data_IF_165156029166
#
_entry.id   IF_165156029166
#
_cell.length_a   1.000
_cell.length_b   1.000
_cell.length_c   1.000
_cell.angle_alpha   90.00
_cell.angle_beta   90.00
_cell.angle_gamma   90.00
#
_symmetry.space_group_name_H-M   'P 1'
#
loop_
_entity.id
_entity.type
_entity.pdbx_description
1 polymer ?
#
# COMPACT_ATOMS: atom_id res chain seq x y z
N UNK A 1 39.06 12.31 7.53
CA UNK A 1 38.66 11.82 8.18
C UNK A 1 36.71 12.41 8.82
N UNK A 2 36.57 13.67 8.72
CA UNK A 2 35.55 14.38 8.29
C UNK A 2 35.12 14.56 7.16
N UNK A 3 35.65 14.86 6.07
CA UNK A 3 34.78 14.95 4.50
C UNK A 3 34.71 13.32 4.51
N UNK A 4 35.05 12.39 5.07
CA UNK A 4 34.56 10.67 4.50
C UNK A 4 33.04 10.85 5.37
N UNK A 5 32.96 10.80 6.84
CA UNK A 5 31.83 11.19 7.53
C UNK A 5 30.83 12.02 6.65
N UNK A 6 30.96 13.08 6.01
CA UNK A 6 30.02 13.59 5.80
C UNK A 6 29.06 13.29 4.45
N UNK A 7 30.20 12.85 3.45
CA UNK A 7 30.13 12.09 2.08
C UNK A 7 29.09 10.73 2.26
N UNK A 8 29.74 9.68 3.21
CA UNK A 8 28.45 8.58 3.62
C UNK A 8 27.27 9.05 4.16
N UNK A 9 27.02 10.28 4.69
CA UNK A 9 25.57 11.10 5.59
C UNK A 9 24.77 11.54 4.36
N UNK A 10 25.28 12.00 3.35
CA UNK A 10 24.85 12.73 2.27
C UNK A 10 24.66 11.55 1.59
N UNK A 11 25.35 10.74 1.01
CA UNK A 11 25.12 9.26 -0.07
C UNK A 11 23.67 8.03 0.31
N UNK A 12 24.06 8.25 1.97
CA UNK A 12 22.77 7.43 1.94
C UNK A 12 21.46 8.09 2.56
N UNK A 13 21.09 9.06 2.78
CA UNK A 13 20.17 9.97 2.93
C UNK A 13 18.94 10.01 1.71
N UNK A 14 19.29 9.96 0.40
CA UNK A 14 18.25 9.55 -0.39
C UNK A 14 17.79 8.34 -0.55
N UNK A 15 18.43 7.62 -0.03
CA UNK A 15 17.75 5.81 -0.42
C UNK A 15 16.80 6.24 1.23
N UNK A 16 16.44 6.43 2.01
CA UNK A 16 15.84 6.55 3.60
C UNK A 16 14.35 7.93 2.63
N UNK A 17 15.06 8.73 1.94
CA UNK A 17 13.66 9.80 1.14
C UNK A 17 12.79 8.74 0.30
N UNK A 18 13.75 7.77 -0.38
CA UNK A 18 12.91 6.93 -1.57
C UNK A 18 11.76 6.38 -0.86
N UNK A 19 11.91 5.32 0.51
CA UNK A 19 10.95 4.62 1.52
C UNK A 19 10.03 5.02 1.94
N UNK A 20 10.22 6.42 2.17
CA UNK A 20 9.20 7.49 2.32
C UNK A 20 8.35 8.17 1.72
N UNK A 21 8.64 8.14 0.17
CA UNK A 21 7.91 8.48 -0.67
C UNK A 21 6.37 7.82 -1.04
N UNK A 22 5.76 8.47 -0.52
CA UNK A 22 3.98 7.93 -0.96
C UNK A 22 3.62 7.75 -2.22
N UNK A 23 2.74 7.49 -2.33
CA UNK A 23 2.08 6.67 -3.50
C UNK A 23 1.87 8.01 -4.31
N UNK A 24 2.26 7.85 -6.08
CA UNK A 24 2.02 8.98 -7.08
C UNK A 24 0.68 9.11 -7.64
N UNK A 25 0.03 9.93 -7.76
CA UNK A 25 -1.38 10.10 -8.78
C UNK A 25 -1.70 9.20 -9.38
N UNK A 26 -0.87 8.85 -10.22
CA UNK A 26 -0.62 7.53 -11.39
C UNK A 26 -0.93 5.95 -10.71
N UNK A 27 -0.71 5.53 -9.22
CA UNK A 27 -1.03 4.93 -8.05
C UNK A 27 -2.14 4.95 -7.67
N UNK A 28 -2.58 6.05 -7.07
CA UNK A 28 -3.82 6.24 -6.72
C UNK A 28 -4.80 6.16 -7.14
N UNK A 29 -4.65 6.66 -8.54
CA UNK A 29 -5.68 6.61 -9.07
C UNK A 29 -5.75 5.12 -10.17
N UNK A 30 -4.94 4.21 -9.90
CA UNK A 30 -5.46 2.60 -10.32
C UNK A 30 -5.52 1.88 -8.63
N UNK A 31 -5.34 2.59 -7.37
CA UNK A 31 -5.41 1.78 -6.13
C UNK A 31 -6.84 2.35 -5.85
N UNK A 32 -8.14 1.68 -6.63
CA UNK A 32 -9.67 2.62 -6.10
C UNK A 32 -9.84 1.01 -5.45
N UNK A 33 -10.91 1.18 -3.77
CA UNK A 33 -11.69 0.23 -3.89
C UNK A 33 -12.82 -0.34 -4.19
N UNK A 34 -13.11 -1.76 -5.08
CA UNK A 34 -14.35 -1.91 -5.54
C UNK A 34 -14.79 -3.14 -4.81
N UNK A 35 -16.04 -3.25 -5.16
CA UNK A 35 -16.69 -4.48 -4.50
C UNK A 35 -16.73 -5.23 -5.47
N UNK A 36 -16.35 -6.88 -4.97
CA UNK A 36 -16.44 -7.89 -6.01
C UNK A 36 -17.60 -8.62 -5.00
N UNK A 37 -18.25 -9.02 -3.89
CA UNK A 37 -19.67 -9.36 -3.40
C UNK A 37 -19.52 -8.92 -2.47
N UNK A 38 -21.10 -8.73 -1.79
CA UNK A 38 -21.61 -8.34 -0.07
C UNK A 38 -20.33 -7.60 0.31
N UNK A 39 -19.52 -8.41 1.56
CA UNK A 39 -18.66 -7.31 2.73
C UNK A 39 -17.18 -8.09 2.11
N UNK A 40 -16.94 -8.34 0.60
CA UNK A 40 -15.74 -8.56 0.14
C UNK A 40 -15.39 -7.23 -1.06
N UNK A 41 -14.27 -6.79 -1.03
CA UNK A 41 -13.86 -5.94 -1.81
C UNK A 41 -12.39 -6.40 -1.95
N UNK A 42 -11.70 -5.41 -3.05
CA UNK A 42 -10.35 -5.64 -3.41
C UNK A 42 -10.06 -4.14 -3.78
N UNK A 43 -8.63 -3.63 -3.41
CA UNK A 43 -8.12 -2.68 -3.76
C UNK A 43 -7.08 -2.68 -5.07
N UNK A 44 -7.46 -2.21 -6.00
CA UNK A 44 -6.37 -2.61 -7.13
C UNK A 44 -4.68 -1.97 -7.32
N UNK A 45 -4.06 -2.90 -7.92
CA UNK A 45 -2.89 -3.29 -8.03
C UNK A 45 -1.88 -2.50 -9.17
N UNK A 46 -2.47 -2.19 -10.18
CA UNK A 46 -2.41 -2.29 -11.57
C UNK A 46 -2.74 -3.88 -12.30
N UNK A 47 -2.62 -3.66 -13.56
CA UNK A 47 -3.09 -4.42 -14.46
C UNK A 47 -1.58 -4.59 -15.78
N UNK A 48 -1.08 -5.79 -15.88
CA UNK A 48 0.26 -5.56 -16.36
C UNK A 48 0.71 -4.60 -17.52
N UNK A 49 -0.15 -4.28 -17.84
CA UNK A 49 -0.15 -2.72 -19.33
C UNK A 49 0.45 -1.71 -18.57
N UNK A 50 0.38 -1.06 -17.44
CA UNK A 50 1.20 0.12 -17.22
C UNK A 50 1.91 0.27 -15.70
N UNK A 51 3.15 -0.05 -16.09
CA UNK A 51 4.19 -0.17 -15.11
C UNK A 51 3.92 1.11 -14.19
N UNK A 52 3.61 2.55 -14.64
CA UNK A 52 3.96 3.31 -13.95
C UNK A 52 2.23 3.13 -12.72
N UNK A 53 1.63 2.29 -12.82
CA UNK A 53 0.35 2.14 -11.66
C UNK A 53 0.94 1.06 -10.93
N UNK A 54 1.97 0.56 -10.84
CA UNK A 54 2.16 -0.96 -10.15
C UNK A 54 2.49 -0.44 -8.61
N UNK A 55 1.84 -1.07 -8.08
CA UNK A 55 1.86 -1.00 -6.04
C UNK A 55 2.49 -1.78 -5.74
N UNK A 56 2.24 -3.35 -6.42
CA UNK A 56 2.53 -4.67 -5.33
C UNK A 56 1.52 -5.57 -5.38
N UNK A 57 0.52 -5.55 -6.57
CA UNK A 57 -0.43 -5.94 -6.83
C UNK A 57 -1.85 -5.70 -5.79
N UNK A 58 -3.28 -6.40 -6.24
CA UNK A 58 -4.28 -6.11 -5.21
C UNK A 58 -4.36 -6.23 -4.19
N UNK A 59 -4.67 -6.07 -2.86
CA UNK A 59 -5.17 -6.08 -2.07
C UNK A 59 -7.13 -6.78 -1.83
N UNK A 60 -7.22 -8.02 -0.99
CA UNK A 60 -8.61 -8.24 -0.89
C UNK A 60 -8.99 -7.95 0.28
N UNK A 61 -9.69 -7.53 0.92
CA UNK A 61 -10.72 -6.68 1.70
C UNK A 61 -11.89 -7.16 2.14
N UNK A 62 -11.61 -8.12 3.39
CA UNK A 62 -12.83 -8.67 3.56
C UNK A 62 -13.48 -8.47 5.15
N UNK A 63 -14.73 -7.66 5.06
CA UNK A 63 -15.35 -6.92 5.77
C UNK A 63 -16.42 -7.92 7.00
N UNK A 64 -15.83 -8.25 8.48
CA UNK A 64 -16.06 -9.31 9.31
C UNK A 64 -16.91 -8.76 10.25
N UNK A 65 -17.83 -9.14 11.22
CA UNK A 65 -18.58 -8.36 12.25
C UNK A 65 -17.14 -8.20 13.72
N UNK A 66 -16.37 -9.09 13.05
CA UNK A 66 -14.77 -8.80 14.56
C UNK A 66 -13.97 -7.56 13.95
N UNK A 67 -13.87 -7.33 12.43
CA UNK A 67 -12.97 -6.14 11.80
C UNK A 67 -13.28 -6.38 10.44
N UNK A 68 -11.83 -5.94 9.80
CA UNK A 68 -11.70 -6.17 8.66
C UNK A 68 -10.25 -6.98 8.40
N UNK A 69 -10.55 -7.62 8.11
CA UNK A 69 -9.39 -8.76 7.39
C UNK A 69 -8.78 -8.55 5.70
N UNK A 70 -7.32 -8.13 5.97
CA UNK A 70 -6.71 -7.74 4.40
C UNK A 70 -5.86 -8.68 3.92
N UNK A 71 -5.98 -9.18 3.08
CA UNK A 71 -5.13 -10.38 2.29
C UNK A 71 -3.92 -9.00 1.27
N UNK A 72 -2.74 -9.95 1.42
CA UNK A 72 -1.41 -8.56 0.77
C UNK A 72 -1.27 -7.12 1.06
N UNK A 73 0.02 -6.83 1.11
CA UNK A 73 -0.04 -5.22 1.41
C UNK A 73 1.10 -5.01 0.10
N UNK A 74 0.71 -3.91 -0.53
CA UNK A 74 1.40 -3.13 -1.43
C UNK A 74 2.86 -3.44 -0.94
N UNK A 75 3.82 -2.38 -2.06
CA UNK A 75 4.87 -1.88 -1.81
C UNK A 75 5.10 -0.81 -0.43
N UNK A 76 6.21 -0.87 -0.01
CA UNK A 76 6.22 0.59 1.67
C UNK A 76 5.60 1.76 1.18
N UNK A 77 5.00 2.48 1.93
CA UNK A 77 4.61 3.60 2.29
C UNK A 77 3.24 3.98 1.61
N UNK A 78 2.64 2.29 1.94
CA UNK A 78 1.16 2.46 0.74
C UNK A 78 0.09 2.03 2.30
N UNK A 79 0.57 2.06 3.38
CA UNK A 79 -0.15 1.64 4.83
C UNK A 79 -1.60 2.90 4.66
N UNK A 80 -0.99 4.14 5.32
CA UNK A 80 -1.77 5.18 4.99
C UNK A 80 -3.25 5.02 3.79
N UNK A 81 -2.69 4.50 2.53
CA UNK A 81 -3.56 4.65 1.52
C UNK A 81 -4.77 3.54 1.56
N UNK A 82 -3.99 2.39 2.44
CA UNK A 82 -4.91 1.38 2.16
C UNK A 82 -6.02 1.36 3.20
N UNK A 83 -5.73 2.29 4.36
CA UNK A 83 -6.34 2.73 5.21
C UNK A 83 -7.79 3.49 4.76
N UNK A 84 -7.13 4.42 4.28
CA UNK A 84 -8.13 5.21 4.14
C UNK A 84 -8.99 4.96 2.83
N UNK A 85 -8.52 3.95 2.01
CA UNK A 85 -9.93 3.13 0.96
C UNK A 85 -10.68 2.16 1.87
N UNK A 86 -10.49 1.47 2.70
CA UNK A 86 -11.18 0.83 3.60
C UNK A 86 -12.14 1.62 4.43
N UNK A 87 -11.69 2.72 5.03
CA UNK A 87 -12.25 3.80 5.40
C UNK A 87 -13.62 4.32 4.81
N UNK A 88 -13.43 4.45 3.29
CA UNK A 88 -14.79 4.42 2.50
C UNK A 88 -15.88 3.72 2.37
N UNK A 89 -15.38 2.47 2.98
CA UNK A 89 -16.56 1.10 3.30
C UNK A 89 -16.96 0.82 4.38
N UNK A 90 -15.99 0.79 5.16
CA UNK A 90 -16.53 0.57 6.46
C UNK A 90 -15.28 1.68 7.78
N UNK A 91 -16.05 1.50 9.03
CA UNK A 91 -15.50 2.00 10.34
C UNK A 91 -14.96 1.24 11.24
N UNK A 92 -14.95 -0.20 10.81
CA UNK A 92 -14.48 -1.41 11.66
C UNK A 92 -12.90 -1.08 11.43
N UNK A 93 -12.45 -1.77 12.41
CA UNK A 93 -10.73 -1.92 12.67
C UNK A 93 -10.23 -2.90 11.48
N UNK A 94 -8.81 -2.69 10.84
CA UNK A 94 -8.56 -3.52 10.48
C UNK A 94 -7.89 -4.83 11.74
N UNK A 95 -8.31 -5.68 11.37
CA UNK A 95 -8.02 -6.83 12.77
C UNK A 95 -6.90 -8.25 12.15
N UNK A 96 -6.42 -8.35 10.81
CA UNK A 96 -5.95 -8.99 10.66
C UNK A 96 -5.02 -9.17 8.95
N UNK A 97 -4.26 -8.96 8.89
CA UNK A 97 -3.18 -9.26 7.60
C UNK A 97 -2.72 -10.16 7.07
N UNK A 98 -2.84 -10.89 5.86
CA UNK A 98 -2.73 -12.25 5.60
C UNK A 98 -1.65 -11.85 4.18
N UNK A 99 -0.40 -12.26 4.31
CA UNK A 99 0.08 -12.13 3.57
C UNK A 99 0.59 -13.25 2.05
N UNK A 100 0.53 -13.35 0.96
CA UNK A 100 0.98 -14.45 0.25
C UNK A 100 2.06 -15.10 -0.05
N UNK A 101 2.91 -14.11 0.24
CA UNK A 101 4.57 -14.21 -0.04
C UNK A 101 4.99 -13.61 0.84
N UNK A 102 6.64 -13.68 0.86
CA UNK A 102 7.63 -12.27 0.74
C UNK A 102 8.71 -12.42 -0.38
#
# INVERSE_FOLDING_TARGET
MITLGVLIAVGTLPMAVSALQGPTSTQLDAAQIRQVRDNLYYIGGDGPWNRDAFSGGNIGVFVTDQGVTIVDTKLPGWGQTILDRIRTVTDKPVVAIINTHT
#
